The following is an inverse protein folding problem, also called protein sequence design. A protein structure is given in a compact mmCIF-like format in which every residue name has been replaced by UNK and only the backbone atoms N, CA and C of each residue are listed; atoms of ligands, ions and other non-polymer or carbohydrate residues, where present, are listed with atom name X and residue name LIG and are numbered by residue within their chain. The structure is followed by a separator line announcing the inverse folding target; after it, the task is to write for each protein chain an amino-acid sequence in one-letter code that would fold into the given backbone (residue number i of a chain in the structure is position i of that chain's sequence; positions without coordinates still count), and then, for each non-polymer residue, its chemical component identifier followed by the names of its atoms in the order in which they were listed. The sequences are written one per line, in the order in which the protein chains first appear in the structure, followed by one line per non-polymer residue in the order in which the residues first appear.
data_IF_536857056322
#
_entry.id   IF_536857056322
#
_cell.length_a   1.000
_cell.length_b   1.000
_cell.length_c   1.000
_cell.angle_alpha   90.00
_cell.angle_beta   90.00
_cell.angle_gamma   90.00
#
_symmetry.space_group_name_H-M   'P 1'
#
loop_
_entity.id
_entity.type
_entity.pdbx_description
1 polymer ?
#
# COMPACT_ATOMS: atom_id res chain seq x y z
N UNK A 1 -2.53 -3.01 5.20
CA UNK A 1 -2.83 -2.64 4.13
C UNK A 1 -3.64 -3.69 3.57
N UNK A 2 -4.28 -3.88 2.59
CA UNK A 2 -5.44 -4.87 2.31
C UNK A 2 -5.22 -4.92 0.68
N UNK A 3 -4.77 -5.84 -0.12
CA UNK A 3 -4.44 -5.74 -1.58
C UNK A 3 -5.50 -7.04 -2.13
N UNK A 4 -5.63 -6.54 -2.95
CA UNK A 4 -7.48 -7.52 -3.81
C UNK A 4 -6.18 -8.34 -4.24
N UNK A 5 -5.46 -8.54 -5.23
CA UNK A 5 -4.38 -9.20 -5.37
C UNK A 5 -2.74 -9.39 -4.92
N UNK A 6 -2.67 -10.45 -4.35
CA UNK A 6 -1.24 -10.93 -3.23
C UNK A 6 -0.26 -11.66 -4.09
N UNK A 7 -1.01 -12.54 -5.16
CA UNK A 7 -0.02 -13.32 -6.27
C UNK A 7 0.66 -12.31 -7.55
N UNK A 8 0.40 -11.23 -7.42
CA UNK A 8 0.70 -10.52 -8.73
C UNK A 8 1.29 -9.65 -8.47
N UNK A 9 0.82 -8.69 -6.83
CA UNK A 9 1.87 -7.69 -6.52
C UNK A 9 2.35 -7.79 -5.20
N UNK A 10 3.75 -7.55 -5.28
CA UNK A 10 4.21 -7.43 -3.47
C UNK A 10 4.18 -5.94 -3.26
N UNK A 11 4.02 -5.62 -1.80
CA UNK A 11 3.56 -4.24 -1.17
C UNK A 11 4.45 -4.60 -0.10
N UNK A 12 5.21 -3.59 0.39
CA UNK A 12 5.77 -3.43 1.65
C UNK A 12 6.02 -1.66 2.19
N UNK A 13 5.87 -1.62 3.24
CA UNK A 13 5.20 -2.12 4.23
C UNK A 13 3.58 -2.70 4.10
N UNK A 14 3.73 -4.15 4.54
CA UNK A 14 1.67 -4.07 4.62
C UNK A 14 1.84 -3.61 6.06
N UNK A 15 1.96 -3.57 7.15
CA UNK A 15 1.62 -2.19 8.12
C UNK A 15 3.13 -1.82 9.22
N UNK A 16 2.70 -0.35 9.60
CA UNK A 16 3.13 0.68 10.26
C UNK A 16 2.87 1.06 10.93
N UNK A 17 3.61 1.92 11.60
CA UNK A 17 2.79 3.24 12.66
C UNK A 17 3.66 4.74 11.59
N UNK A 18 2.73 5.88 11.49
CA UNK A 18 2.96 6.97 10.65
C UNK A 18 2.49 8.06 11.86
N UNK A 19 3.87 8.98 12.31
CA UNK A 19 3.78 9.73 13.32
C UNK A 19 2.91 11.14 12.95
N UNK A 20 2.32 11.86 13.86
CA UNK A 20 1.83 13.34 13.30
C UNK A 20 2.70 13.96 12.20
N UNK A 21 2.02 14.40 11.67
CA UNK A 21 2.78 15.35 10.47
C UNK A 21 3.60 14.34 8.99
N UNK A 22 4.27 13.24 9.85
CA UNK A 22 5.23 12.64 8.75
C UNK A 22 4.54 12.12 7.72
N UNK A 23 5.43 11.51 6.84
CA UNK A 23 4.87 10.35 5.54
C UNK A 23 5.84 9.68 5.81
N UNK A 24 5.00 8.23 4.97
CA UNK A 24 5.59 6.91 4.34
C UNK A 24 5.34 6.51 2.75
N UNK A 25 6.94 6.16 2.99
CA UNK A 25 6.52 5.27 1.52
C UNK A 25 5.96 3.78 1.34
N UNK A 26 5.28 3.70 0.50
CA UNK A 26 4.90 1.97 0.56
C UNK A 26 4.94 1.84 -0.79
N UNK A 27 6.49 0.69 -1.25
CA UNK A 27 6.55 0.07 -2.59
C UNK A 27 5.74 -0.78 -2.79
N UNK A 28 4.74 -0.26 -4.05
CA UNK A 28 4.63 -1.88 -4.81
C UNK A 28 5.66 -2.08 -5.88
N UNK A 29 5.46 -4.05 -6.57
CA UNK A 29 6.30 -4.28 -7.18
C UNK A 29 5.38 -5.38 -7.61
N UNK A 30 5.08 -4.81 -9.44
CA UNK A 30 4.25 -5.82 -9.77
C UNK A 30 4.85 -6.95 -10.53
N UNK A 31 4.78 -8.47 -9.87
CA UNK A 31 4.86 -9.57 -10.53
C UNK A 31 4.65 -9.82 -11.98
N UNK A 32 4.85 -11.06 -12.13
CA UNK A 32 4.36 -11.54 -13.46
C UNK A 32 2.89 -12.13 -13.66
N UNK A 33 1.76 -11.07 -14.44
CA UNK A 33 1.05 -12.01 -14.21
C UNK A 33 -0.10 -11.38 -15.48
N UNK A 34 -1.30 -11.58 -15.09
CA UNK A 34 -2.62 -11.20 -16.46
C UNK A 34 -3.10 -9.95 -15.90
N UNK A 35 -3.30 -9.05 -17.06
CA UNK A 35 -3.39 -7.86 -16.72
C UNK A 35 -4.88 -7.64 -16.34
N UNK A 36 -4.63 -7.07 -15.43
CA UNK A 36 -5.89 -7.41 -14.31
C UNK A 36 -5.88 -5.85 -13.81
N UNK A 37 -7.42 -5.13 -13.69
CA UNK A 37 -7.66 -4.09 -12.64
C UNK A 37 -7.69 -4.26 -10.82
N UNK A 38 -6.67 -4.38 -10.39
CA UNK A 38 -6.29 -4.72 -8.69
C UNK A 38 -6.53 -3.14 -7.78
N UNK A 39 -6.65 -3.28 -6.91
CA UNK A 39 -6.44 -2.84 -5.81
C UNK A 39 -5.82 -2.60 -4.89
N UNK A 40 -5.54 -1.25 -4.08
CA UNK A 40 -4.97 -1.89 -2.74
C UNK A 40 -5.69 -0.60 -2.00
N UNK A 41 -5.75 -1.09 -0.53
CA UNK A 41 -6.69 -0.42 0.51
C UNK A 41 -5.83 -0.44 1.19
N UNK A 42 -5.97 1.26 2.36
CA UNK A 42 -5.71 1.51 3.49
C UNK A 42 -5.85 1.80 4.31
N UNK A 43 -6.04 0.83 5.23
CA UNK A 43 -7.14 0.61 6.46
C UNK A 43 -6.42 1.88 7.65
N UNK A 44 -7.24 3.09 8.10
CA UNK A 44 -6.57 3.50 8.95
C UNK A 44 -8.09 3.72 10.50
N UNK A 45 -7.08 4.13 11.46
CA UNK A 45 -8.50 4.34 12.41
C UNK A 45 -8.93 6.01 11.90
N UNK A 46 -10.35 5.93 12.35
CA UNK A 46 -11.10 7.21 12.21
C UNK A 46 -10.68 8.28 12.83
N UNK A 47 -9.50 8.61 13.00
CA UNK A 47 -9.52 9.80 13.61
C UNK A 47 -7.28 9.98 12.99
N UNK A 48 -7.18 9.29 12.26
CA UNK A 48 -6.10 9.27 11.77
C UNK A 48 -6.47 9.53 10.53
N UNK A 49 -5.73 10.46 9.97
CA UNK A 49 -5.04 11.07 8.17
C UNK A 49 -3.71 10.75 7.87
N UNK A 50 -3.05 9.48 7.93
CA UNK A 50 -1.72 9.76 7.61
C UNK A 50 -1.15 9.60 6.06
N UNK A 51 -0.23 10.63 5.73
CA UNK A 51 0.21 10.92 4.59
C UNK A 51 0.94 9.46 4.15
N UNK A 52 0.89 8.91 2.91
CA UNK A 52 0.94 7.65 1.85
C UNK A 52 1.74 8.45 0.41
N UNK A 53 2.95 8.22 0.30
CA UNK A 53 3.78 7.77 -1.04
C UNK A 53 3.24 6.53 -1.55
N UNK A 54 2.78 6.24 -2.86
CA UNK A 54 2.94 5.44 -3.61
C UNK A 54 4.04 5.54 -4.10
N UNK A 55 5.22 4.04 -4.41
CA UNK A 55 6.27 4.05 -4.68
C UNK A 55 6.07 3.09 -6.03
N UNK A 56 5.92 2.76 -7.20
CA UNK A 56 5.27 1.52 -7.92
C UNK A 56 7.15 1.63 -8.72
N UNK A 57 7.18 0.15 -8.69
CA UNK A 57 8.39 -0.10 -9.39
C UNK A 57 8.37 -1.30 -10.54
#
# INVERSE_FOLDING_TARGET
MKVSNDDDYGVTPIHGFIDPSESTNVDVTRMNGIPENDRLVHEVPTESFPRINLCAQ
#
